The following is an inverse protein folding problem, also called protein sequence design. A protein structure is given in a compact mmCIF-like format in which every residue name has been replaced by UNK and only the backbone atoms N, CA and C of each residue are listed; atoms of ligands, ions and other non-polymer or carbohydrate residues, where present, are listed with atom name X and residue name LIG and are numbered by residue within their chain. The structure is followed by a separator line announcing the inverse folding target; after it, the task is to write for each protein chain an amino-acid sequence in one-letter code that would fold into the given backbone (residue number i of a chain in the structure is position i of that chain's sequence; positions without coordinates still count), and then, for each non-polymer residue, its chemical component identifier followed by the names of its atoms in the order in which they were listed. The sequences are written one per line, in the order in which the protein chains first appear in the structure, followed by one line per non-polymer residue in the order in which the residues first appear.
data_IF_722856981094
#
_entry.id   IF_722856981094
#
_cell.length_a   1.000
_cell.length_b   1.000
_cell.length_c   1.000
_cell.angle_alpha   90.00
_cell.angle_beta   90.00
_cell.angle_gamma   90.00
#
_symmetry.space_group_name_H-M   'P 1'
#
loop_
_entity.id
_entity.type
_entity.pdbx_description
1 polymer ?
#
# COMPACT_ATOMS: atom_id res chain seq x y z
N UNK A 1 7.19 -8.65 -28.96
CA UNK A 1 6.88 -8.05 -27.86
C UNK A 1 6.33 -9.81 -27.02
N UNK A 2 7.71 -9.69 -25.78
CA UNK A 2 6.94 -10.90 -25.52
C UNK A 2 5.82 -10.20 -24.65
N UNK A 3 4.78 -11.13 -24.72
CA UNK A 3 3.50 -11.25 -23.99
C UNK A 3 3.86 -11.94 -22.19
N UNK A 4 4.68 -11.20 -21.44
CA UNK A 4 4.53 -11.03 -20.42
C UNK A 4 2.96 -11.51 -19.51
N UNK A 5 3.25 -12.75 -19.01
CA UNK A 5 1.54 -12.98 -18.16
C UNK A 5 0.91 -11.23 -17.48
N UNK A 6 -0.05 -11.16 -17.27
CA UNK A 6 -0.39 -10.34 -16.18
C UNK A 6 -0.63 -10.86 -15.21
N UNK A 7 0.50 -10.76 -14.33
CA UNK A 7 0.62 -11.51 -13.31
C UNK A 7 0.73 -10.28 -12.09
N UNK A 8 -0.57 -10.30 -11.09
CA UNK A 8 -0.55 -9.28 -10.01
C UNK A 8 -0.50 -10.28 -8.88
N UNK A 9 0.28 -10.18 -8.29
CA UNK A 9 0.90 -10.71 -6.67
C UNK A 9 -0.50 -10.96 -5.80
N UNK A 10 -0.82 -12.25 -4.93
CA UNK A 10 -1.61 -12.54 -4.24
C UNK A 10 -1.72 -11.61 -3.03
N UNK A 11 -2.51 -10.48 -3.01
CA UNK A 11 -2.73 -9.74 -1.12
C UNK A 11 -3.64 -8.83 -1.34
N UNK A 12 -3.73 -7.68 -0.68
CA UNK A 12 -4.85 -6.29 -0.46
C UNK A 12 -3.55 -5.12 -1.34
N UNK A 13 -4.74 -4.51 -1.78
CA UNK A 13 -4.23 -3.42 -3.11
C UNK A 13 -5.05 -2.64 -2.23
N UNK A 14 -3.86 -1.10 -2.30
CA UNK A 14 -4.83 0.20 -1.57
C UNK A 14 -5.74 0.82 -2.84
N UNK A 15 -6.77 0.89 -3.28
CA UNK A 15 -7.68 1.65 -4.03
C UNK A 15 -7.60 3.35 -3.90
N UNK A 16 -7.49 3.54 -2.67
CA UNK A 16 -7.03 4.85 -2.10
C UNK A 16 -7.84 5.15 -0.65
N UNK A 17 -7.87 6.68 -0.74
CA UNK A 17 -8.48 6.89 1.16
C UNK A 17 -9.85 6.90 0.87
N UNK A 18 -10.46 6.45 1.96
CA UNK A 18 -11.82 6.45 2.54
C UNK A 18 -12.61 7.87 1.85
N UNK A 19 -12.05 9.14 2.10
CA UNK A 19 -12.18 10.16 1.42
C UNK A 19 -12.08 10.14 0.45
N UNK A 20 -12.08 9.51 -0.55
CA UNK A 20 -11.96 9.64 -1.91
C UNK A 20 -12.87 8.74 -2.28
N UNK A 21 -14.29 8.48 -1.66
CA UNK A 21 -15.12 8.30 -2.15
C UNK A 21 -16.00 8.14 -1.18
N UNK A 22 -16.83 9.21 -1.39
CA UNK A 22 -18.16 9.32 -0.48
C UNK A 22 -19.74 8.90 -0.85
N UNK A 23 -20.55 9.12 0.25
CA UNK A 23 -21.63 8.44 -0.12
C UNK A 23 -22.41 8.72 -0.85
N UNK A 24 -23.36 7.39 -1.36
CA UNK A 24 -24.15 8.02 -2.71
C UNK A 24 -23.22 8.15 -4.01
N UNK A 25 -22.15 8.00 -4.07
CA UNK A 25 -21.36 8.08 -5.20
C UNK A 25 -20.13 6.66 -6.29
N UNK A 26 -20.10 6.63 -7.08
CA UNK A 26 -19.44 6.16 -7.58
C UNK A 26 -17.84 6.47 -8.44
N UNK A 27 -16.98 5.88 -8.14
CA UNK A 27 -15.94 6.32 -8.80
C UNK A 27 -15.30 5.23 -9.26
N UNK A 28 -14.26 5.54 -10.45
CA UNK A 28 -13.64 5.09 -11.73
C UNK A 28 -12.33 4.82 -11.28
N UNK A 29 -11.76 4.18 -11.39
CA UNK A 29 -10.13 3.30 -11.84
C UNK A 29 -9.88 2.86 -12.53
N UNK A 30 -8.41 2.42 -12.52
CA UNK A 30 -8.07 1.55 -13.23
C UNK A 30 -6.71 0.78 -12.84
N UNK A 31 -6.73 -0.66 -12.48
CA UNK A 31 -5.74 -1.18 -11.65
C UNK A 31 -6.15 -2.97 -12.56
N UNK A 32 -5.50 -3.59 -12.37
CA UNK A 32 -4.88 -4.95 -12.57
C UNK A 32 -5.58 -5.40 -14.21
N UNK A 33 -4.90 -4.13 -14.99
CA UNK A 33 -5.51 -4.10 -16.04
C UNK A 33 -6.72 -3.62 -16.72
N UNK A 34 -7.60 -3.95 -15.82
CA UNK A 34 -9.37 -3.23 -15.67
C UNK A 34 -9.98 -1.79 -14.90
N UNK A 35 -10.89 -1.74 -15.81
CA UNK A 35 -11.63 -0.71 -15.45
C UNK A 35 -12.32 -1.42 -13.71
N UNK A 36 -12.31 -0.80 -12.22
CA UNK A 36 -12.36 -0.83 -11.32
C UNK A 36 -13.53 0.40 -11.17
N UNK A 37 -14.79 0.17 -10.73
CA UNK A 37 -15.75 0.99 -10.40
C UNK A 37 -15.74 0.70 -8.56
N UNK A 38 -16.05 1.53 -8.23
CA UNK A 38 -15.80 1.76 -6.40
C UNK A 38 -17.18 2.78 -6.04
N UNK A 39 -18.12 1.79 -5.54
CA UNK A 39 -19.46 2.89 -4.94
C UNK A 39 -19.68 2.28 -3.27
N UNK A 40 -19.80 3.40 -2.91
CA UNK A 40 -20.24 3.67 -1.68
C UNK A 40 -21.52 3.56 -1.45
N UNK A 41 -22.40 3.21 -0.74
CA UNK A 41 -23.87 2.90 -0.81
C UNK A 41 -23.98 3.85 0.34
N UNK A 42 -25.57 4.72 0.66
CA UNK A 42 -26.10 5.17 1.34
C UNK A 42 -25.96 4.96 3.14
N UNK A 43 -25.59 3.69 3.28
CA UNK A 43 -25.37 2.63 4.16
C UNK A 43 -23.84 2.53 4.77
N UNK A 44 -23.01 3.42 3.95
CA UNK A 44 -22.02 3.58 3.65
C UNK A 44 -21.40 2.29 3.54
N UNK A 45 -22.04 1.38 2.67
CA UNK A 45 -21.08 -0.16 2.44
C UNK A 45 -20.10 0.49 0.93
N UNK A 46 -18.68 0.13 0.89
CA UNK A 46 -18.11 -0.47 -0.23
C UNK A 46 -18.41 -1.40 -0.82
N UNK A 47 -18.61 -1.20 -2.34
CA UNK A 47 -18.34 -2.46 -3.18
C UNK A 47 -17.72 -1.86 -4.36
N UNK A 48 -16.87 -3.47 -4.56
CA UNK A 48 -15.44 -2.92 -5.60
C UNK A 48 -16.67 -3.91 -6.84
N UNK A 49 -16.45 -3.24 -8.23
CA UNK A 49 -16.73 -4.41 -9.40
C UNK A 49 -15.22 -4.19 -10.18
N UNK A 50 -15.03 -5.10 -10.57
CA UNK A 50 -13.46 -5.26 -11.59
C UNK A 50 -13.70 -5.86 -12.57
N UNK A 51 -14.04 -4.98 -13.95
CA UNK A 51 -14.88 -5.31 -15.07
C UNK A 51 -16.15 -6.00 -14.74
N UNK A 52 -16.58 -5.97 -14.03
CA UNK A 52 -18.29 -7.09 -14.19
C UNK A 52 -18.37 -7.94 -13.13
N UNK A 53 -17.16 -8.36 -12.50
CA UNK A 53 -16.67 -9.24 -11.07
C UNK A 53 -16.73 -8.15 -10.09
N UNK A 54 -17.94 -8.47 -9.45
CA UNK A 54 -18.00 -7.92 -7.75
C UNK A 54 -17.67 -9.04 -6.88
N UNK A 55 -17.17 -10.25 -6.89
CA UNK A 55 -17.18 -10.95 -5.83
C UNK A 55 -15.31 -10.66 -5.23
N UNK A 56 -14.74 -9.78 -5.52
CA UNK A 56 -13.56 -9.49 -4.68
C UNK A 56 -13.46 -9.12 -3.37
N UNK A 57 -12.83 -9.34 -2.68
CA UNK A 57 -13.04 -8.78 -1.10
C UNK A 57 -12.89 -7.78 -0.94
N UNK A 58 -13.14 -7.14 0.02
CA UNK A 58 -13.16 -5.38 -0.31
C UNK A 58 -12.77 -4.87 1.44
N UNK A 59 -12.49 -4.67 1.84
CA UNK A 59 -11.36 -4.02 3.25
C UNK A 59 -11.38 -2.76 3.50
N UNK A 60 -12.30 -1.98 4.45
CA UNK A 60 -11.83 -0.74 4.77
C UNK A 60 -11.02 -0.92 6.39
N UNK A 61 -9.70 -0.74 6.18
CA UNK A 61 -9.24 -0.09 7.20
C UNK A 61 -8.08 0.61 7.33
N UNK A 62 -7.34 1.05 8.29
CA UNK A 62 -6.83 2.54 8.16
C UNK A 62 -6.91 3.88 7.46
N UNK A 63 -8.46 3.96 7.75
CA UNK A 63 -8.79 5.11 6.58
C UNK A 63 -8.76 4.83 4.80
N UNK A 64 -8.41 3.59 4.45
CA UNK A 64 -8.06 3.16 3.41
C UNK A 64 -9.05 2.02 3.04
N UNK A 65 -9.50 1.89 1.68
CA UNK A 65 -10.37 1.34 0.51
C UNK A 65 -8.98 0.09 0.10
N UNK A 66 -9.78 -0.65 0.35
CA UNK A 66 -8.42 -2.39 -0.25
C UNK A 66 -9.57 -3.13 -1.10
N UNK A 67 -8.73 -3.94 -1.73
CA UNK A 67 -9.22 -4.85 -2.53
C UNK A 67 -8.38 -6.16 -2.25
N UNK A 68 -8.94 -7.60 -2.01
CA UNK A 68 -7.56 -8.67 -2.30
C UNK A 68 -8.13 -9.13 -3.62
N UNK A 69 -6.72 -9.29 -3.81
CA UNK A 69 -6.52 -9.73 -5.24
C UNK A 69 -5.94 -11.34 -5.45
N UNK A 70 -6.50 -12.25 -6.00
CA UNK A 70 -5.99 -13.55 -5.63
C UNK A 70 -6.49 -14.70 -6.98
N UNK A 71 -5.55 -14.75 -8.26
CA UNK A 71 -5.81 -15.51 -9.46
C UNK A 71 -6.59 -17.20 -9.30
N UNK A 72 -6.58 -17.61 -8.21
CA UNK A 72 -7.29 -18.64 -7.88
C UNK A 72 -8.97 -18.11 -6.64
N UNK A 73 -8.85 -16.97 -6.51
CA UNK A 73 -9.72 -16.49 -6.30
C UNK A 73 -10.45 -16.89 -4.32
N UNK A 74 -9.24 -17.58 -3.92
CA UNK A 74 -9.27 -17.78 -2.58
C UNK A 74 -9.52 -16.28 -1.54
N UNK A 75 -10.13 -16.85 -0.49
CA UNK A 75 -10.38 -15.89 0.32
C UNK A 75 -8.84 -15.37 0.67
N UNK A 76 -8.83 -13.70 1.57
CA UNK A 76 -7.86 -13.27 1.94
C UNK A 76 -7.12 -14.06 3.62
N UNK A 77 -6.10 -14.59 3.65
CA UNK A 77 -5.50 -15.34 4.62
C UNK A 77 -4.81 -14.38 5.24
N UNK A 78 -4.77 -13.19 5.21
CA UNK A 78 -4.26 -12.56 6.10
C UNK A 78 -5.35 -11.41 6.23
N UNK A 79 -5.28 -10.56 7.23
CA UNK A 79 -5.90 -9.13 7.25
C UNK A 79 -4.52 -7.98 7.81
N UNK A 80 -4.33 -6.11 6.94
CA UNK A 80 -3.29 -5.40 7.52
C UNK A 80 -3.62 -5.57 9.00
N UNK A 81 -2.43 -4.70 9.60
CA UNK A 81 -2.47 -4.70 11.18
C UNK A 81 -3.33 -3.47 10.87
N UNK A 82 -4.00 -3.00 12.20
CA UNK A 82 -5.04 -1.69 12.64
C UNK A 82 -3.98 -0.79 12.89
N UNK A 83 -3.42 0.27 12.48
CA UNK A 83 -2.81 1.42 12.91
C UNK A 83 -3.52 2.50 13.59
N UNK A 84 -3.41 1.94 15.45
CA UNK A 84 -4.03 3.01 15.97
C UNK A 84 -3.74 4.61 15.53
N UNK A 85 -3.03 5.09 15.17
CA UNK A 85 -2.40 6.57 15.02
C UNK A 85 -3.63 6.85 14.15
N UNK A 86 -4.41 6.11 12.95
CA UNK A 86 -5.20 6.15 12.04
C UNK A 86 -6.77 6.57 12.39
N UNK A 87 -7.01 6.27 13.85
CA UNK A 87 -8.37 6.49 14.68
C UNK A 87 -7.57 7.10 15.98
N UNK A 88 -6.93 8.05 16.34
CA UNK A 88 -7.08 8.96 17.20
C UNK A 88 -6.80 9.94 16.93
N UNK A 89 -7.54 11.37 17.49
CA UNK A 89 -7.08 12.89 18.12
C UNK A 89 -5.63 13.21 17.83
N UNK A 90 -5.13 12.65 18.25
CA UNK A 90 -3.46 13.16 18.66
C UNK A 90 -2.67 13.13 17.61
N UNK A 91 -3.03 12.47 16.35
CA UNK A 91 -2.41 12.21 15.30
C UNK A 91 -3.09 13.12 14.13
N UNK A 92 -2.44 13.90 13.20
CA UNK A 92 -3.02 14.99 12.22
C UNK A 92 -3.67 13.87 11.24
N UNK A 93 -4.45 13.89 10.01
CA UNK A 93 -4.91 13.18 9.06
C UNK A 93 -3.45 13.21 7.77
N UNK A 94 -3.95 11.83 7.64
CA UNK A 94 -3.02 11.67 6.65
C UNK A 94 -2.35 13.24 5.42
N UNK A 95 -0.78 13.10 5.24
CA UNK A 95 -0.56 13.74 4.17
C UNK A 95 -0.93 12.92 2.85
N UNK A 96 -1.59 13.85 1.84
CA UNK A 96 -1.50 12.23 0.49
C UNK A 96 -0.56 13.32 -0.21
N UNK A 97 -0.17 12.01 -0.81
CA UNK A 97 0.56 12.21 -2.45
C UNK A 97 0.41 11.02 -3.03
N UNK A 98 0.14 11.12 -4.59
CA UNK A 98 -0.13 10.24 -5.33
C UNK A 98 0.83 10.05 -6.42
N UNK A 99 1.78 8.96 -6.93
CA UNK A 99 2.39 9.44 -8.31
C UNK A 99 2.43 7.90 -9.34
N UNK A 100 2.25 8.36 -10.34
CA UNK A 100 2.46 7.04 -10.93
C UNK A 100 3.52 6.38 -11.67
N UNK A 101 4.29 5.60 -10.84
CA UNK A 101 5.76 4.84 -11.67
C UNK A 101 5.35 3.59 -12.53
N UNK A 102 6.05 3.43 -13.58
CA UNK A 102 5.92 2.77 -14.63
C UNK A 102 6.72 1.90 -14.06
N UNK A 103 7.10 0.90 -12.85
CA UNK A 103 7.61 -0.21 -12.24
C UNK A 103 6.79 -1.10 -11.71
N UNK A 104 7.42 -2.34 -11.54
CA UNK A 104 6.34 -3.81 -10.82
C UNK A 104 7.03 -3.06 -9.21
N UNK A 105 5.34 -3.31 -8.18
CA UNK A 105 5.52 -3.12 -6.80
C UNK A 105 6.69 -3.48 -6.32
N UNK A 106 7.24 -4.85 -6.82
CA UNK A 106 8.33 -5.72 -5.58
C UNK A 106 9.45 -4.74 -6.16
N UNK A 107 9.90 -3.63 -6.83
CA UNK A 107 10.48 -2.77 -6.67
C UNK A 107 10.75 -1.50 -6.02
N UNK A 108 9.39 -1.51 -5.13
CA UNK A 108 9.41 -0.84 -4.05
C UNK A 108 10.03 -1.59 -2.80
N UNK A 109 9.98 -2.97 -2.46
CA UNK A 109 10.68 -3.84 -1.83
C UNK A 109 11.66 -4.13 -1.60
N UNK A 110 12.42 -4.43 -2.65
CA UNK A 110 13.63 -3.98 -3.26
C UNK A 110 14.21 -2.89 -2.76
N UNK A 111 13.47 -1.96 -3.14
CA UNK A 111 13.95 -0.52 -2.82
C UNK A 111 14.49 0.12 -1.23
N UNK A 112 13.36 -0.66 -0.60
CA UNK A 112 13.57 -0.92 0.69
C UNK A 112 14.90 -1.28 1.45
N UNK A 113 15.05 -2.69 0.63
CA UNK A 113 15.80 -3.36 1.11
C UNK A 113 17.40 -2.81 1.05
N UNK A 114 17.47 -2.27 -0.21
CA UNK A 114 18.48 -1.87 -0.64
C UNK A 114 19.72 -0.46 0.20
N UNK A 115 20.17 -1.10 1.27
CA UNK A 115 21.08 -0.09 1.84
C UNK A 115 21.91 0.50 1.23
N UNK A 116 22.14 0.29 -0.37
CA UNK A 116 23.59 0.96 -0.64
C UNK A 116 23.16 2.23 -1.23
N UNK A 117 21.66 2.51 -1.53
CA UNK A 117 21.50 3.74 -2.45
C UNK A 117 21.46 4.84 -1.68
N UNK A 118 21.47 4.54 -0.21
CA UNK A 118 20.91 6.09 0.79
C UNK A 118 21.83 6.55 0.82
N UNK A 119 22.80 6.30 0.84
CA UNK A 119 24.26 7.33 0.74
C UNK A 119 24.01 8.65 -0.42
N UNK A 120 24.28 7.55 -1.63
CA UNK A 120 24.72 8.23 -2.72
C UNK A 120 23.11 9.04 -3.47
N UNK A 121 22.09 8.59 -3.17
CA UNK A 121 20.43 8.85 -3.26
C UNK A 121 20.26 9.85 -2.80
N UNK A 122 19.84 9.51 -1.19
CA UNK A 122 19.19 10.32 -0.64
C UNK A 122 20.55 11.49 0.79
N UNK A 123 21.92 11.13 0.11
CA UNK A 123 22.61 11.84 0.68
C UNK A 123 22.28 11.40 2.53
N UNK A 124 21.85 10.52 3.08
CA UNK A 124 21.80 9.99 4.26
C UNK A 124 22.61 8.82 4.57
N UNK A 125 23.59 9.12 4.95
CA UNK A 125 24.78 8.12 5.36
C UNK A 125 24.05 7.64 6.70
N UNK A 126 23.68 6.19 7.11
CA UNK A 126 22.81 5.41 8.06
C UNK A 126 24.05 4.92 9.08
N UNK A 127 23.52 4.92 10.20
CA UNK A 127 24.60 4.61 10.90
C UNK A 127 24.07 2.85 11.69
N UNK A 128 22.37 2.61 11.72
CA UNK A 128 22.29 1.80 11.90
C UNK A 128 21.08 0.87 10.22
N UNK A 129 21.23 -0.03 10.39
CA UNK A 129 19.76 -0.62 9.12
C UNK A 129 19.49 -1.94 9.34
N UNK A 130 18.82 -1.89 9.74
CA UNK A 130 17.39 -3.78 10.18
C UNK A 130 16.92 -3.98 9.15
N UNK A 131 16.48 -5.18 8.62
CA UNK A 131 15.37 -5.69 7.88
C UNK A 131 14.72 -7.00 8.52
N UNK A 132 13.50 -6.98 8.53
CA UNK A 132 12.88 -8.65 9.09
C UNK A 132 11.81 -8.91 7.80
N UNK A 133 11.95 -10.05 7.25
CA UNK A 133 10.63 -10.71 6.57
C UNK A 133 9.57 -11.25 7.73
N UNK A 134 8.70 -11.43 8.02
CA UNK A 134 7.90 -12.27 8.74
C UNK A 134 6.13 -12.31 8.13
N UNK A 135 6.37 -13.49 7.74
CA UNK A 135 4.47 -14.13 6.99
C UNK A 135 4.24 -12.90 6.09
N UNK A 136 3.83 -12.08 6.11
CA UNK A 136 2.98 -11.22 5.01
C UNK A 136 3.69 -10.16 5.14
N UNK A 137 4.60 -9.38 6.41
CA UNK A 137 4.82 -8.40 6.91
C UNK A 137 6.64 -8.32 6.39
N UNK A 138 6.78 -7.02 5.80
CA UNK A 138 8.47 -6.77 6.13
C UNK A 138 8.61 -5.50 6.46
N UNK A 139 9.61 -5.52 7.61
CA UNK A 139 9.54 -4.27 8.48
C UNK A 139 11.11 -3.76 7.68
N UNK A 140 11.36 -2.53 7.91
CA UNK A 140 13.20 -1.65 7.92
C UNK A 140 12.95 -0.63 8.37
N UNK A 141 13.96 -0.89 9.38
CA UNK A 141 14.34 0.21 10.70
C UNK A 141 15.75 0.97 10.44
N UNK A 142 15.77 2.04 9.68
CA UNK A 142 16.91 2.77 9.93
C UNK A 142 17.14 3.94 10.86
N UNK A 143 18.16 4.06 11.32
CA UNK A 143 18.63 5.53 11.89
C UNK A 143 19.95 6.01 10.83
N UNK A 144 19.77 7.48 10.75
CA UNK A 144 20.51 7.83 9.92
C UNK A 144 20.45 9.34 10.01
N UNK A 145 21.56 10.15 9.96
CA UNK A 145 21.39 11.74 9.74
C UNK A 145 21.20 12.31 8.25
N UNK A 146 20.57 13.27 7.66
CA UNK A 146 20.19 14.14 6.89
C UNK A 146 20.50 15.41 6.79
N UNK A 147 20.64 16.01 5.76
CA UNK A 147 21.19 17.24 5.76
C UNK A 147 19.80 18.47 5.24
N UNK A 148 18.96 17.55 5.35
CA UNK A 148 17.64 18.06 4.93
C UNK A 148 16.57 17.92 6.12
N UNK A 149 16.84 16.90 6.73
CA UNK A 149 15.27 16.52 7.84
C UNK A 149 16.48 16.40 9.47
N UNK A 150 17.57 16.48 9.68
CA UNK A 150 18.53 16.79 10.72
C UNK A 150 19.12 15.39 11.30
N UNK A 151 19.61 15.05 12.33
CA UNK A 151 20.58 14.47 13.02
C UNK A 151 19.82 13.33 13.77
N UNK A 152 19.73 11.99 13.94
CA UNK A 152 19.82 10.75 14.47
C UNK A 152 18.50 10.35 14.46
N UNK A 153 18.06 10.85 12.85
CA UNK A 153 16.35 10.68 12.53
C UNK A 153 15.94 9.07 12.58
N UNK A 154 15.52 8.25 13.34
CA UNK A 154 14.95 7.22 12.98
C UNK A 154 14.09 6.87 12.58
N UNK A 155 13.97 6.21 11.24
CA UNK A 155 12.93 5.93 10.15
C UNK A 155 12.89 4.46 10.32
N UNK A 156 10.95 4.14 10.46
CA UNK A 156 10.64 2.50 9.90
C UNK A 156 9.67 2.47 9.62
N UNK A 157 10.11 1.79 8.33
CA UNK A 157 9.22 1.56 7.02
C UNK A 157 8.44 0.09 7.72
N UNK A 158 7.00 0.18 7.03
CA UNK A 158 6.56 -1.82 7.15
C UNK A 158 5.73 -1.36 5.55
N UNK A 159 6.10 -2.76 5.01
CA UNK A 159 5.39 -3.27 3.97
C UNK A 159 3.91 -4.63 4.51
N UNK A 160 3.21 -4.71 4.32
CA UNK A 160 2.29 -5.65 4.30
C UNK A 160 1.97 -6.31 2.79
N UNK A 161 2.08 -7.04 2.60
CA UNK A 161 1.59 -7.55 1.39
C UNK A 161 2.03 -9.41 1.00
N UNK A 162 1.81 -8.87 -0.52
CA UNK A 162 1.96 -11.35 -0.88
C UNK A 162 3.53 -11.16 -0.99
N UNK A 163 3.63 -12.61 0.13
CA UNK A 163 5.13 -12.88 0.23
C UNK A 163 5.24 -13.74 -1.02
#
# INVERSE_FOLDING_TARGET
MNDLPDRFPRGWFVLGHQRDFPVGETKTIFGFNNKILISRSEDSLITVDVDGDTSWPVLELNQMVMVWHDLEKQDPDFIPDKIDACYSDDWSDYGMASFLVKNNCRELIDNMADKGHFGPVHQAPFEGFWNEAKDHTYTQEMTADSPILGRDLFSQARYEGPA
#
